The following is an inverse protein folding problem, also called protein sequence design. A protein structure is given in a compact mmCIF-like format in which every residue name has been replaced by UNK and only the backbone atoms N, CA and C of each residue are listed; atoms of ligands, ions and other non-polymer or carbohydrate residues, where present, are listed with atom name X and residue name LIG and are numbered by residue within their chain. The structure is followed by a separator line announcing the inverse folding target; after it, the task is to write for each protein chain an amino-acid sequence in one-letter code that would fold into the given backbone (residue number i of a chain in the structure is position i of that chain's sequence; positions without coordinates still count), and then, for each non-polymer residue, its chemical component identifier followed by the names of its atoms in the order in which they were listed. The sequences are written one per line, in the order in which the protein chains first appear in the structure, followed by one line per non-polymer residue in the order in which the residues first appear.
data_IF_380805247230
#
_entry.id   IF_380805247230
#
_cell.length_a   1.000
_cell.length_b   1.000
_cell.length_c   1.000
_cell.angle_alpha   90.00
_cell.angle_beta   90.00
_cell.angle_gamma   90.00
#
_symmetry.space_group_name_H-M   'P 1'
#
loop_
_entity.id
_entity.type
_entity.pdbx_description
1 polymer ?
#
# COMPACT_ATOMS: atom_id res chain seq x y z
N UNK A 1 -23.85 15.31 -7.51
CA UNK A 1 -24.55 15.12 -7.24
C UNK A 1 -25.01 15.34 -7.20
N UNK A 2 -24.59 14.63 -6.69
CA UNK A 2 -24.82 15.05 -6.43
C UNK A 2 -24.73 14.71 -6.68
N UNK A 3 -24.81 14.27 -6.22
CA UNK A 3 -24.76 14.31 -6.08
C UNK A 3 -24.99 13.92 -5.82
N UNK A 4 -24.15 13.93 -5.75
CA UNK A 4 -24.44 13.55 -6.11
C UNK A 4 -24.90 13.39 -5.32
N UNK A 5 -24.80 13.26 -5.38
CA UNK A 5 -24.93 12.52 -5.03
C UNK A 5 -24.53 12.37 -5.16
N UNK A 6 -24.72 12.37 -4.39
CA UNK A 6 -24.84 12.10 -4.73
C UNK A 6 -24.82 11.66 -4.06
N UNK A 7 -24.69 11.30 -3.42
CA UNK A 7 -24.57 10.36 -3.21
C UNK A 7 -24.84 9.67 -3.42
N UNK A 8 -24.27 10.38 -3.11
CA UNK A 8 -24.61 9.54 -2.80
C UNK A 8 -24.27 9.15 -2.93
N UNK A 9 -24.62 9.08 -2.51
CA UNK A 9 -24.08 8.99 -2.45
C UNK A 9 -24.00 8.50 -1.95
N UNK A 10 -23.87 8.57 -2.08
CA UNK A 10 -23.49 7.95 -1.86
C UNK A 10 -23.10 7.61 -1.30
N UNK A 11 -23.14 7.43 -1.18
CA UNK A 11 -22.70 7.17 -1.08
C UNK A 11 -22.54 6.81 -0.80
N UNK A 12 -22.36 7.19 -0.32
CA UNK A 12 -21.60 7.14 -0.07
C UNK A 12 -21.40 6.13 0.29
N UNK A 13 -20.77 6.10 0.33
CA UNK A 13 -20.90 6.31 1.00
C UNK A 13 -19.80 5.59 1.63
N UNK A 14 -19.84 5.36 1.09
CA UNK A 14 -18.86 4.72 2.25
C UNK A 14 -17.40 5.35 2.13
N UNK A 15 -17.06 5.97 3.06
CA UNK A 15 -15.44 6.58 2.96
C UNK A 15 -14.34 5.86 2.95
N UNK A 16 -14.47 4.56 3.74
CA UNK A 16 -13.63 3.74 4.44
C UNK A 16 -13.68 2.87 2.83
N UNK A 17 -14.27 2.17 1.88
CA UNK A 17 -14.45 2.12 0.76
C UNK A 17 -13.40 2.59 -0.22
N UNK A 18 -12.83 4.38 0.58
CA UNK A 18 -11.84 4.89 -0.76
C UNK A 18 -10.68 4.81 -0.20
N UNK A 19 -9.64 4.22 -1.28
CA UNK A 19 -8.15 4.27 -1.46
C UNK A 19 -7.49 4.92 -1.48
N UNK A 20 -6.86 5.15 -0.43
CA UNK A 20 -6.30 6.69 -0.65
C UNK A 20 -4.97 6.81 -1.12
N UNK A 21 -5.14 7.71 -1.91
CA UNK A 21 -3.82 8.69 -2.54
C UNK A 21 -2.44 8.07 -1.88
N UNK A 22 -1.06 8.03 -2.90
CA UNK A 22 -0.23 8.24 -2.41
C UNK A 22 0.16 9.23 -1.51
N UNK A 23 -0.21 11.11 -1.72
CA UNK A 23 -0.22 11.65 -0.64
C UNK A 23 -1.23 11.57 0.41
N UNK A 24 -2.31 11.10 0.63
CA UNK A 24 -3.18 10.73 1.33
C UNK A 24 -2.71 9.92 2.65
N UNK A 25 -1.69 8.98 2.28
CA UNK A 25 -1.08 8.17 2.77
C UNK A 25 0.11 8.17 3.25
N UNK A 26 0.52 9.34 2.49
CA UNK A 26 1.85 9.91 2.94
C UNK A 26 1.91 10.66 4.34
N UNK A 27 0.61 12.10 4.09
CA UNK A 27 0.09 12.49 5.39
C UNK A 27 -0.50 11.66 6.46
N UNK A 28 -1.11 10.65 6.35
CA UNK A 28 -1.45 9.83 7.77
C UNK A 28 -0.48 9.53 8.15
N UNK A 29 1.00 9.08 7.16
CA UNK A 29 1.96 8.41 8.02
C UNK A 29 3.00 9.42 8.56
N UNK A 30 2.96 10.54 8.35
CA UNK A 30 3.55 11.78 8.75
C UNK A 30 4.94 11.54 9.88
N UNK A 31 5.37 11.69 10.47
CA UNK A 31 6.54 11.34 11.10
C UNK A 31 6.68 9.55 10.98
N UNK A 32 6.25 9.15 10.82
CA UNK A 32 6.49 7.26 10.62
C UNK A 32 7.44 7.77 9.22
N UNK A 33 7.75 8.37 8.49
CA UNK A 33 8.57 8.63 7.09
C UNK A 33 9.73 9.44 7.49
N UNK A 34 11.04 9.42 6.89
CA UNK A 34 11.76 9.96 6.94
C UNK A 34 12.07 10.90 5.54
N UNK A 35 13.12 12.06 5.69
CA UNK A 35 13.05 13.19 4.63
C UNK A 35 13.18 12.93 3.30
N UNK A 36 13.38 11.43 2.87
CA UNK A 36 13.52 11.01 1.82
C UNK A 36 12.69 10.36 1.47
N UNK A 37 11.20 10.11 2.83
CA UNK A 37 10.14 9.53 1.94
C UNK A 37 10.56 7.95 2.64
N UNK A 38 11.02 7.26 3.36
CA UNK A 38 11.21 5.98 3.47
C UNK A 38 10.61 5.98 4.98
N UNK A 39 9.87 4.50 4.83
CA UNK A 39 9.41 4.26 6.01
C UNK A 39 10.21 3.51 7.12
N UNK A 40 10.06 4.32 8.26
CA UNK A 40 11.61 4.46 8.87
C UNK A 40 11.33 3.02 9.88
N UNK A 41 10.01 3.10 10.68
CA UNK A 41 9.77 1.48 11.41
C UNK A 41 8.22 1.12 11.42
N UNK A 42 7.62 -0.62 11.54
CA UNK A 42 6.51 -0.68 11.04
C UNK A 42 5.97 0.06 12.29
N UNK A 43 4.47 1.19 12.05
CA UNK A 43 4.03 1.59 12.59
C UNK A 43 2.98 0.81 13.55
N UNK A 44 2.60 1.28 15.19
CA UNK A 44 2.08 0.67 15.97
C UNK A 44 0.33 0.65 15.51
N UNK A 45 -0.32 0.79 15.00
CA UNK A 45 -1.36 1.15 14.95
C UNK A 45 -2.10 1.02 14.08
N UNK A 46 -3.07 0.31 13.23
CA UNK A 46 -3.51 0.08 12.50
C UNK A 46 -3.90 0.37 11.27
N UNK A 47 -4.49 1.42 11.85
CA UNK A 47 -5.10 2.91 10.17
C UNK A 47 -3.53 2.73 9.82
N UNK A 48 -2.42 3.30 10.99
CA UNK A 48 -0.98 3.60 9.67
C UNK A 48 -0.21 2.50 9.49
N UNK A 49 -0.32 1.28 9.93
CA UNK A 49 0.19 0.00 8.56
C UNK A 49 -0.76 -0.13 7.69
N UNK A 50 -2.14 0.45 7.78
CA UNK A 50 -2.84 0.43 6.29
C UNK A 50 -2.48 1.34 5.36
N UNK A 51 -2.09 2.70 5.94
CA UNK A 51 -1.54 3.36 5.47
C UNK A 51 -0.37 3.77 4.68
N UNK A 52 0.69 2.88 5.53
CA UNK A 52 2.05 2.47 5.53
C UNK A 52 1.42 1.06 3.93
N UNK A 53 0.68 0.28 3.95
CA UNK A 53 0.71 -0.57 2.93
C UNK A 53 0.15 0.15 1.65
N UNK A 54 -0.22 1.06 1.35
CA UNK A 54 -0.87 1.74 0.42
C UNK A 54 -0.32 2.78 -0.07
N UNK A 55 0.80 3.32 1.26
CA UNK A 55 1.86 4.54 0.44
C UNK A 55 3.10 3.07 -0.31
N UNK A 56 3.41 1.96 0.25
CA UNK A 56 4.32 1.30 -0.07
C UNK A 56 4.37 0.55 -1.51
N UNK A 57 2.72 0.48 -1.34
CA UNK A 57 2.12 -0.21 -2.75
C UNK A 57 2.33 0.56 -4.24
N UNK A 58 2.41 1.87 -3.94
CA UNK A 58 2.43 2.76 -4.55
C UNK A 58 3.84 2.81 -5.57
N UNK A 59 4.97 2.31 -4.57
CA UNK A 59 6.18 2.24 -5.12
C UNK A 59 6.25 1.46 -6.65
N UNK A 60 5.58 0.32 -6.53
CA UNK A 60 5.60 -0.87 -7.77
C UNK A 60 4.90 -0.20 -8.62
N UNK A 61 5.37 -1.00 -10.25
CA UNK A 61 4.97 -0.45 -11.36
C UNK A 61 3.67 -1.20 -11.38
N UNK A 62 2.95 -1.04 -12.11
CA UNK A 62 1.47 -1.40 -12.06
C UNK A 62 1.63 -2.43 -13.47
N UNK A 63 0.87 -3.82 -13.24
CA UNK A 63 1.44 -4.48 -14.92
C UNK A 63 2.25 -5.20 -14.91
N UNK A 64 3.80 -4.98 -14.05
CA UNK A 64 4.76 -5.24 -13.98
C UNK A 64 4.85 -6.66 -13.15
N UNK A 65 5.65 -7.77 -13.50
CA UNK A 65 5.94 -9.29 -12.72
C UNK A 65 6.79 -8.77 -12.02
N UNK A 66 6.82 -9.70 -10.90
CA UNK A 66 7.86 -9.25 -9.92
C UNK A 66 8.16 -10.73 -9.63
N UNK A 67 9.56 -11.34 -9.38
CA UNK A 67 10.01 -11.94 -8.42
C UNK A 67 9.84 -12.13 -6.40
N UNK A 68 10.31 -12.64 -6.18
CA UNK A 68 9.96 -12.40 -4.67
C UNK A 68 11.47 -11.74 -4.51
N UNK A 69 12.80 -11.92 -5.04
CA UNK A 69 14.03 -10.97 -5.09
C UNK A 69 13.26 -9.74 -5.25
N UNK A 70 12.56 -9.20 -6.18
CA UNK A 70 12.36 -7.68 -6.81
C UNK A 70 11.18 -7.27 -5.66
N UNK A 71 10.59 -8.22 -5.31
CA UNK A 71 10.21 -7.23 -4.28
C UNK A 71 10.54 -6.66 -3.41
N UNK A 72 11.39 -7.68 -2.56
CA UNK A 72 12.11 -7.64 -1.67
C UNK A 72 12.99 -5.93 -1.88
N UNK A 73 13.43 -6.15 -3.15
CA UNK A 73 14.22 -4.84 -3.04
C UNK A 73 13.61 -3.59 -2.96
N UNK A 74 12.29 -3.52 -3.79
CA UNK A 74 11.12 -2.22 -3.72
C UNK A 74 11.29 -2.21 -2.32
N UNK A 75 11.01 -3.00 -1.31
CA UNK A 75 10.09 -2.75 0.20
C UNK A 75 11.90 -2.34 0.52
N UNK A 76 12.53 -3.04 0.50
CA UNK A 76 13.56 -2.43 1.32
C UNK A 76 14.47 -1.11 1.10
N UNK A 77 14.10 -0.69 0.01
CA UNK A 77 14.00 0.52 -0.49
C UNK A 77 13.72 1.50 0.52
N UNK A 78 12.28 1.12 0.70
CA UNK A 78 11.15 2.12 1.55
C UNK A 78 11.22 2.02 2.35
N UNK A 79 11.77 1.07 2.58
CA UNK A 79 11.38 0.82 4.06
C UNK A 79 12.70 -0.16 4.70
N UNK A 80 13.57 0.72 4.94
CA UNK A 80 14.73 0.35 5.62
C UNK A 80 15.11 -0.57 6.62
N UNK A 81 13.89 -0.56 7.40
CA UNK A 81 14.03 -1.29 8.51
C UNK A 81 14.63 -2.89 8.25
N UNK A 82 14.22 -3.09 7.27
CA UNK A 82 14.12 -4.52 6.64
C UNK A 82 13.51 -5.70 6.92
N UNK A 83 12.04 -5.51 7.04
CA UNK A 83 11.16 -6.53 7.45
C UNK A 83 10.20 -6.93 6.19
N UNK A 84 10.83 -7.29 5.37
CA UNK A 84 10.61 -7.51 3.88
C UNK A 84 9.21 -8.30 3.92
N UNK A 85 9.82 -9.30 4.88
CA UNK A 85 8.81 -10.35 4.70
C UNK A 85 7.48 -10.03 5.52
N UNK A 86 7.33 -9.10 6.51
CA UNK A 86 6.16 -8.92 7.31
C UNK A 86 5.52 -7.95 6.30
N UNK A 87 6.13 -7.25 5.60
CA UNK A 87 5.49 -5.52 4.42
C UNK A 87 5.21 -6.73 3.33
N UNK A 88 5.35 -7.94 2.69
CA UNK A 88 4.85 -8.25 1.52
C UNK A 88 3.79 -9.36 1.92
N UNK A 89 3.82 -9.85 3.18
CA UNK A 89 2.55 -10.58 4.02
C UNK A 89 1.07 -9.77 3.85
N UNK A 90 1.80 -8.26 4.41
CA UNK A 90 0.71 -7.25 4.55
C UNK A 90 0.06 -6.83 3.62
N UNK A 91 0.97 -6.54 2.49
CA UNK A 91 0.49 -6.38 1.08
C UNK A 91 -0.25 -7.22 0.58
N UNK A 92 -0.13 -8.68 0.48
CA UNK A 92 -0.86 -9.39 0.19
C UNK A 92 -1.88 -9.66 0.41
N UNK A 93 -2.55 -9.79 2.12
CA UNK A 93 -3.53 -9.55 3.31
C UNK A 93 -4.37 -8.27 3.03
N UNK A 94 -3.75 -7.23 2.43
CA UNK A 94 -4.16 -5.89 2.06
C UNK A 94 -5.08 -6.16 0.81
N UNK A 95 -4.98 -7.45 0.21
CA UNK A 95 -5.30 -7.17 -1.53
C UNK A 95 -4.67 -6.45 -2.50
N UNK A 96 -3.49 -5.68 -2.12
CA UNK A 96 -2.77 -4.90 -2.90
C UNK A 96 -1.79 -5.38 -4.04
N UNK A 97 -0.95 -6.81 -3.07
CA UNK A 97 -0.08 -7.56 -4.46
C UNK A 97 -0.99 -9.07 -4.56
N UNK A 98 -0.70 -9.42 -5.59
CA UNK A 98 -1.05 -11.14 -5.49
C UNK A 98 0.09 -11.96 -5.64
N UNK A 99 0.06 -12.74 -5.71
CA UNK A 99 1.08 -13.92 -5.94
C UNK A 99 0.51 -15.50 -6.28
N UNK A 100 1.71 -15.46 -6.65
CA UNK A 100 1.13 -17.46 -7.37
C UNK A 100 1.43 -17.98 -6.08
N UNK A 101 0.67 -19.48 -6.52
CA UNK A 101 1.17 -19.84 -5.02
C UNK A 101 2.25 -20.79 -4.70
N UNK A 102 2.94 -20.59 -5.39
CA UNK A 102 4.66 -21.03 -5.27
C UNK A 102 5.38 -19.74 -4.88
N UNK A 103 5.09 -18.73 -4.62
CA UNK A 103 5.42 -17.57 -4.60
C UNK A 103 6.26 -16.98 -5.73
N UNK A 104 6.63 -17.91 -6.93
CA UNK A 104 7.58 -17.13 -7.93
C UNK A 104 7.33 -15.93 -8.79
N UNK A 105 6.03 -15.32 -8.68
CA UNK A 105 5.63 -14.24 -9.35
C UNK A 105 4.51 -13.11 -8.07
N UNK A 106 4.59 -12.21 -8.55
CA UNK A 106 3.98 -10.94 -7.40
C UNK A 106 3.45 -9.98 -8.72
N UNK A 107 2.49 -9.34 -8.56
CA UNK A 107 1.72 -8.37 -9.27
C UNK A 107 0.91 -7.94 -8.39
N UNK A 108 0.91 -6.25 -8.88
CA UNK A 108 -0.58 -5.34 -8.27
C UNK A 108 -1.37 -5.67 -8.56
N UNK A 109 -2.74 -5.33 -7.73
CA UNK A 109 -3.84 -5.44 -8.31
C UNK A 109 -4.43 -4.58 -8.16
N UNK A 110 -4.36 -3.56 -7.35
CA UNK A 110 -4.99 -1.87 -7.41
C UNK A 110 -4.78 -1.30 -8.75
N UNK A 111 -5.25 -0.41 -8.77
CA UNK A 111 -5.60 0.77 -9.82
C UNK A 111 -6.07 0.30 -10.82
N UNK A 112 -7.18 -0.13 -10.62
CA UNK A 112 -8.45 -0.75 -11.79
C UNK A 112 -9.32 0.43 -11.26
#
# INVERSE_FOLDING_TARGET
HAARRGAAAGIRKSPRMTTPTPAEAARELGHWLDPQGRLKQWPTRRKHQRAAAFYLIAKFERGRRYNESSVTEVLDRWAPFRDAALLRRTLVEEGLIARTPDGREYWTTSGE
#
